data_IF_089266405432
#
_entry.id   IF_089266405432
#
_cell.length_a   1.000
_cell.length_b   1.000
_cell.length_c   1.000
_cell.angle_alpha   90.00
_cell.angle_beta   90.00
_cell.angle_gamma   90.00
#
_symmetry.space_group_name_H-M   'P 1'
#
loop_
_entity.id
_entity.type
_entity.pdbx_description
1 polymer ?
#
# COMPACT_ATOMS: atom_id res chain seq x y z
N UNK A 1 10.36 -14.46 -3.30
CA UNK A 1 9.48 -14.12 -2.08
C UNK A 1 8.19 -14.42 -2.96
N UNK A 2 7.59 -15.34 -1.99
CA UNK A 2 6.43 -15.88 -2.57
C UNK A 2 4.99 -15.30 -1.96
N UNK A 3 5.11 -15.50 -0.75
CA UNK A 3 4.09 -14.17 -0.02
C UNK A 3 3.64 -12.68 -0.56
N UNK A 4 2.41 -12.98 -0.55
CA UNK A 4 1.90 -11.99 -0.86
C UNK A 4 2.08 -10.18 -0.07
N UNK A 5 2.80 -9.37 -0.49
CA UNK A 5 2.97 -8.12 -0.52
C UNK A 5 2.07 -7.24 0.00
N UNK A 6 1.43 -6.42 0.60
CA UNK A 6 1.09 -4.82 0.69
C UNK A 6 1.76 -3.88 1.67
N UNK A 7 2.54 -3.15 0.32
CA UNK A 7 3.29 -1.98 1.30
C UNK A 7 2.89 -0.89 0.78
N UNK A 8 2.82 0.02 2.42
CA UNK A 8 2.02 1.46 2.15
C UNK A 8 2.98 2.36 3.05
N UNK A 9 3.04 3.21 2.26
CA UNK A 9 3.92 4.49 2.59
C UNK A 9 3.85 5.70 2.01
N UNK A 10 4.75 7.18 2.80
CA UNK A 10 4.51 8.10 2.40
C UNK A 10 5.72 9.00 1.28
N UNK A 11 5.30 9.96 1.11
CA UNK A 11 6.54 10.71 0.00
C UNK A 11 7.30 11.60 1.31
N UNK A 12 6.75 11.99 2.29
CA UNK A 12 7.85 13.00 3.62
C UNK A 12 8.16 11.27 4.37
N UNK A 13 8.55 10.18 4.02
CA UNK A 13 8.67 9.23 4.83
C UNK A 13 10.20 9.20 4.62
N UNK A 14 10.69 9.03 5.45
CA UNK A 14 12.75 8.13 4.91
C UNK A 14 12.86 7.36 4.11
N UNK A 15 11.66 6.32 3.99
CA UNK A 15 11.29 5.31 3.59
C UNK A 15 11.25 5.18 1.99
N UNK A 16 10.83 6.18 1.81
CA UNK A 16 9.95 6.58 0.54
C UNK A 16 9.88 5.17 -0.76
N UNK A 17 11.42 5.20 -0.99
CA UNK A 17 11.31 3.91 -2.14
C UNK A 17 11.44 2.83 -2.14
N UNK A 18 11.18 2.40 -0.84
CA UNK A 18 10.68 1.00 -0.54
C UNK A 18 9.53 0.45 -1.71
N UNK A 19 8.66 1.36 -1.61
CA UNK A 19 6.93 0.74 -2.43
C UNK A 19 7.88 0.46 -3.73
N UNK A 20 7.87 1.69 -4.42
CA UNK A 20 8.35 1.03 -5.76
C UNK A 20 9.43 0.03 -6.07
N UNK A 21 9.96 0.31 -5.13
CA UNK A 21 11.20 -0.96 -5.06
C UNK A 21 11.01 -2.56 -5.26
N UNK A 22 10.02 -3.09 -4.27
CA UNK A 22 9.10 -3.78 -3.80
C UNK A 22 7.98 -4.26 -5.41
N UNK A 23 7.59 -3.22 -5.82
CA UNK A 23 6.36 -2.89 -6.76
C UNK A 23 7.25 -3.83 -8.43
N UNK A 24 8.26 -3.54 -8.13
CA UNK A 24 9.42 -3.59 -9.15
C UNK A 24 9.68 -4.53 -9.56
N UNK A 25 10.21 -5.44 -7.82
CA UNK A 25 11.30 -6.41 -8.47
C UNK A 25 10.74 -8.02 -7.69
N UNK A 26 9.02 -7.67 -6.62
CA UNK A 26 8.65 -8.94 -6.55
C UNK A 26 7.84 -9.56 -7.33
N UNK A 27 8.10 -10.90 -7.67
CA UNK A 27 7.28 -11.37 -8.59
C UNK A 27 5.26 -12.15 -7.65
N UNK A 28 6.04 -12.45 -6.81
CA UNK A 28 4.58 -12.72 -6.29
C UNK A 28 3.74 -11.17 -6.03
N UNK A 29 1.83 -11.36 -5.62
CA UNK A 29 1.19 -10.57 -5.60
C UNK A 29 1.75 -9.47 -4.76
N UNK A 30 1.84 -7.94 -5.49
CA UNK A 30 2.18 -7.01 -4.90
C UNK A 30 1.63 -5.42 -5.02
N UNK A 31 1.13 -4.93 -3.73
CA UNK A 31 0.04 -4.12 -4.31
C UNK A 31 1.54 -2.55 -3.09
N UNK A 32 1.30 -1.41 -3.91
CA UNK A 32 2.03 -0.32 -3.25
C UNK A 32 1.36 0.46 -3.08
N UNK A 33 0.59 1.14 -2.01
CA UNK A 33 0.44 3.00 -2.28
C UNK A 33 1.26 3.58 -0.97
N UNK A 34 1.16 5.07 -1.73
CA UNK A 34 1.71 6.05 -1.40
C UNK A 34 0.53 7.14 -1.37
N UNK A 35 0.74 7.74 -0.04
CA UNK A 35 0.41 8.98 -0.06
C UNK A 35 1.60 10.11 0.51
N UNK A 36 0.73 11.39 0.48
CA UNK A 36 1.88 12.35 0.85
C UNK A 36 2.54 12.34 2.53
N UNK A 37 1.68 11.10 3.16
CA UNK A 37 2.43 11.12 4.61
C UNK A 37 3.70 11.20 5.12
N UNK A 38 4.06 11.82 6.07
CA UNK A 38 5.24 11.60 7.05
C UNK A 38 5.19 10.01 7.51
N UNK A 39 6.36 9.87 8.42
CA UNK A 39 6.37 8.49 9.07
C UNK A 39 5.17 8.14 10.35
N UNK A 40 4.19 8.39 9.79
CA UNK A 40 3.02 7.58 10.84
C UNK A 40 1.78 7.00 10.29
N UNK A 41 0.69 6.23 10.69
CA UNK A 41 -0.15 5.64 9.83
C UNK A 41 -1.10 6.46 9.18
N UNK A 42 -1.05 6.30 8.00
CA UNK A 42 -2.05 6.66 6.76
C UNK A 42 -3.79 7.42 7.26
N UNK A 43 -4.29 6.70 7.94
CA UNK A 43 -5.11 7.55 8.82
C UNK A 43 -5.21 8.46 9.95
N UNK A 44 -3.88 8.97 10.17
CA UNK A 44 -3.84 10.16 11.37
C UNK A 44 -2.61 10.86 10.66
N UNK A 45 -1.97 10.45 9.80
CA UNK A 45 -0.24 11.04 9.33
C UNK A 45 -1.11 12.66 8.55
N UNK A 46 -0.38 13.32 8.67
CA UNK A 46 -0.38 14.47 7.97
C UNK A 46 1.14 14.22 6.75
N UNK A 47 1.05 15.31 5.76
CA UNK A 47 0.06 15.74 5.23
C UNK A 47 -1.13 14.83 4.91
N UNK A 48 -2.16 15.21 4.44
CA UNK A 48 -3.33 15.28 4.26
C UNK A 48 -3.58 14.73 2.18
N UNK A 49 -3.96 14.11 1.65
CA UNK A 49 -5.31 13.53 2.22
C UNK A 49 -5.27 12.16 3.05
N UNK A 50 -5.72 11.72 4.15
CA UNK A 50 -6.04 10.41 5.06
C UNK A 50 -6.95 9.56 4.33
N UNK A 51 -6.06 8.07 4.16
CA UNK A 51 -6.98 7.07 3.97
C UNK A 51 -7.41 6.06 4.79
N UNK A 52 -8.57 5.00 4.88
CA UNK A 52 -8.90 4.22 5.49
C UNK A 52 -7.68 2.53 5.64
N UNK A 53 -6.50 3.34 6.11
CA UNK A 53 -5.42 2.40 5.91
C UNK A 53 -5.97 0.72 6.21
N UNK A 54 -6.71 0.92 7.30
CA UNK A 54 -7.25 -0.18 7.94
C UNK A 54 -7.99 -1.02 7.15
N UNK A 55 -9.03 -0.36 6.64
CA UNK A 55 -10.08 -0.76 5.20
C UNK A 55 -8.99 -1.36 4.03
N UNK A 56 -8.53 -0.83 3.77
CA UNK A 56 -7.02 -1.48 2.66
C UNK A 56 -6.57 -2.63 3.11
N UNK A 57 -5.86 -2.47 4.59
CA UNK A 57 -5.09 -3.84 4.79
C UNK A 57 -6.20 -4.98 5.07
N UNK A 58 -7.28 -4.73 5.76
CA UNK A 58 -8.12 -5.65 5.87
C UNK A 58 -8.91 -6.50 4.37
N UNK A 59 -9.04 -5.75 3.93
CA UNK A 59 -9.32 -6.38 1.91
C UNK A 59 -8.28 -7.11 1.65
N UNK A 60 -6.60 -7.10 2.02
CA UNK A 60 -5.99 -7.36 1.50
C UNK A 60 -5.59 -9.16 2.26
N UNK A 61 -5.50 -8.67 3.73
CA UNK A 61 -5.49 -10.19 4.63
C UNK A 61 -6.70 -10.95 4.69
N UNK A 62 -7.94 -10.54 4.35
CA UNK A 62 -9.51 -11.38 3.89
C UNK A 62 -9.05 -12.31 2.65
N UNK A 63 -8.27 -11.64 1.73
CA UNK A 63 -8.31 -11.95 0.12
C UNK A 63 -6.88 -13.47 0.25
N UNK A 64 -5.94 -12.80 1.06
CA UNK A 64 -4.88 -13.77 1.13
C UNK A 64 -4.58 -14.86 2.62
N UNK A 65 -5.24 -14.54 3.50
CA UNK A 65 -5.43 -15.45 4.51
C UNK A 65 -6.47 -16.38 5.09
N UNK A 66 -7.62 -15.82 4.52
CA UNK A 66 -9.01 -16.35 4.26
C UNK A 66 -9.60 -16.81 2.45
N UNK A 67 -8.85 -16.55 1.52
CA UNK A 67 -9.52 -17.01 0.26
C UNK A 67 -10.86 -15.95 -0.26
N UNK A 68 -11.17 -14.31 0.72
CA UNK A 68 -12.18 -14.23 0.10
C UNK A 68 -12.01 -13.48 -0.93
N UNK A 69 -13.09 -13.28 -1.55
CA UNK A 69 -12.83 -12.41 -2.93
C UNK A 69 -13.39 -10.77 -2.00
N UNK A 70 -12.11 -10.13 -2.62
CA UNK A 70 -12.13 -8.88 -2.23
C UNK A 70 -11.68 -7.57 -3.22
N UNK A 71 -11.54 -8.46 -4.58
CA UNK A 71 -11.33 -7.34 -5.49
C UNK A 71 -10.06 -6.98 -5.36
N UNK A 72 -9.44 -7.24 -4.69
CA UNK A 72 -8.21 -6.52 -4.21
C UNK A 72 -7.16 -7.11 -4.97
N UNK A 73 -6.89 -8.18 -5.98
CA UNK A 73 -6.04 -8.70 -7.09
C UNK A 73 -6.37 -7.69 -8.43
N UNK A 74 -7.48 -6.86 -8.72
CA UNK A 74 -7.80 -6.32 -9.72
C UNK A 74 -7.03 -4.79 -9.29
N UNK A 75 -6.98 -4.40 -8.29
CA UNK A 75 -6.26 -2.96 -8.09
C UNK A 75 -4.95 -2.64 -8.76
N UNK A 76 -4.83 -1.25 -9.13
CA UNK A 76 -3.58 -1.12 -9.83
C UNK A 76 -2.38 -1.91 -8.88
N UNK A 77 -0.95 -2.18 -9.54
CA UNK A 77 0.07 -2.10 -8.55
C UNK A 77 0.56 -1.54 -8.24
N UNK A 78 0.52 0.03 -8.46
CA UNK A 78 1.23 0.66 -7.47
C UNK A 78 -0.02 2.44 -7.84
N UNK A 79 -0.66 2.57 -6.33
CA UNK A 79 -1.43 3.59 -6.69
C UNK A 79 -0.87 4.70 -5.75
N UNK A 80 -0.39 6.26 -6.12
CA UNK A 80 0.73 7.11 -6.22
C UNK A 80 -0.67 8.56 -5.71
N UNK A 81 -0.44 9.20 -4.69
CA UNK A 81 -0.47 10.75 -4.60
C UNK A 81 0.19 10.93 -5.38
N UNK A 82 0.10 12.77 -6.30
CA UNK A 82 0.71 13.02 -6.97
C UNK A 82 0.61 14.25 -6.30
N UNK A 83 2.18 14.56 -5.65
CA UNK A 83 2.25 16.26 -5.02
C UNK A 83 2.11 17.05 -6.46
N UNK A 84 1.87 18.32 -5.83
CA UNK A 84 2.12 19.92 -6.49
C UNK A 84 2.95 19.95 -6.99
#
# INVERSE_FOLDING_TARGET
>A
IHAAVLSIGGWHDGYRNTISHLAANIEAPVKGIVGPWIHKYPHYAAPEPRIGFLQEALRWWDRWLKDIDTGVEADPAYRAYVMD
#
